data_IF_597844343936
#
_entry.id   IF_597844343936
#
_cell.length_a   1.000
_cell.length_b   1.000
_cell.length_c   1.000
_cell.angle_alpha   90.00
_cell.angle_beta   90.00
_cell.angle_gamma   90.00
#
_symmetry.space_group_name_H-M   'P 1'
#
loop_
_entity.id
_entity.type
_entity.pdbx_description
1 polymer ?
#
# COMPACT_ATOMS: atom_id res chain seq x y z
N UNK A 1 11.98 20.36 1.68
CA UNK A 1 12.20 22.17 1.24
C UNK A 1 12.29 23.04 0.29
N UNK A 2 12.62 24.61 0.54
CA UNK A 2 12.51 25.38 -0.93
C UNK A 2 14.00 25.27 -1.03
N UNK A 3 14.15 25.70 -2.70
CA UNK A 3 16.00 25.56 -3.04
C UNK A 3 16.09 27.46 -3.02
N UNK A 4 17.36 27.55 -2.35
CA UNK A 4 17.47 29.01 -2.37
C UNK A 4 18.58 29.20 -3.16
N UNK A 5 19.01 30.03 -4.13
CA UNK A 5 19.93 30.64 -4.33
C UNK A 5 20.63 31.95 -3.57
N UNK A 6 21.38 31.81 -3.58
CA UNK A 6 22.30 33.09 -2.29
C UNK A 6 23.58 33.00 -3.37
N UNK A 7 23.77 34.82 -2.99
CA UNK A 7 25.61 35.19 -2.95
C UNK A 7 26.05 35.25 -1.69
N UNK A 8 27.12 35.13 -1.07
CA UNK A 8 27.26 35.15 0.38
C UNK A 8 29.12 35.51 0.46
N UNK A 9 29.29 36.28 1.12
CA UNK A 9 30.84 36.29 1.19
C UNK A 9 31.74 35.73 2.44
N UNK A 10 32.84 34.98 2.41
CA UNK A 10 33.56 34.61 3.96
C UNK A 10 34.11 35.61 4.31
N UNK A 11 34.85 35.47 5.49
CA UNK A 11 35.51 36.39 6.47
C UNK A 11 36.50 36.95 5.76
N UNK A 12 37.34 36.14 4.76
CA UNK A 12 37.97 36.69 3.80
C UNK A 12 38.02 37.75 2.78
N UNK A 13 36.73 37.75 2.42
CA UNK A 13 36.16 38.74 1.46
C UNK A 13 36.04 38.04 0.13
N UNK A 14 35.89 36.89 0.17
CA UNK A 14 35.66 35.77 -1.28
C UNK A 14 33.92 35.40 -1.51
N UNK A 15 33.21 36.03 -2.37
CA UNK A 15 32.03 35.61 -2.75
C UNK A 15 31.60 34.07 -3.30
N UNK A 16 30.82 33.53 -2.49
CA UNK A 16 31.05 32.19 -2.48
C UNK A 16 28.94 32.29 -3.21
N UNK A 17 28.71 32.11 -4.49
CA UNK A 17 27.42 31.85 -4.90
C UNK A 17 26.97 30.51 -5.25
N UNK A 18 25.85 30.04 -4.57
CA UNK A 18 25.63 28.27 -4.69
C UNK A 18 23.93 28.36 -4.43
N UNK A 19 23.32 27.16 -4.42
CA UNK A 19 21.70 27.19 -3.90
C UNK A 19 22.07 25.96 -2.36
N UNK A 20 21.06 26.31 -1.78
CA UNK A 20 21.38 25.19 -0.71
C UNK A 20 19.72 25.42 -0.32
N UNK A 21 19.28 24.25 0.49
CA UNK A 21 17.52 23.61 0.43
C UNK A 21 17.19 24.25 1.80
N UNK A 22 16.42 24.93 2.59
CA UNK A 22 16.25 25.11 3.92
C UNK A 22 14.35 25.31 3.47
N UNK A 23 13.60 25.55 4.83
CA UNK A 23 12.49 25.94 5.16
C UNK A 23 11.96 26.92 4.78
N UNK A 24 12.95 27.87 5.39
CA UNK A 24 12.64 29.63 4.73
C UNK A 24 13.90 30.31 5.01
N UNK A 25 13.45 31.47 4.16
CA UNK A 25 14.79 32.59 3.97
C UNK A 25 15.63 32.35 5.43
N UNK A 26 14.68 32.88 6.56
CA UNK A 26 15.84 33.07 8.02
C UNK A 26 16.68 31.57 8.45
N UNK A 27 16.38 30.61 7.90
CA UNK A 27 16.69 29.46 7.96
C UNK A 27 18.16 29.17 7.20
N UNK A 28 17.80 29.35 5.71
CA UNK A 28 18.73 29.51 4.77
C UNK A 28 19.81 30.73 5.00
N UNK A 29 19.33 31.42 5.71
CA UNK A 29 20.55 32.91 6.24
C UNK A 29 21.55 31.91 7.34
N UNK A 30 20.45 31.18 8.30
CA UNK A 30 21.40 30.53 9.89
C UNK A 30 21.97 29.80 9.23
N UNK A 31 22.04 28.88 8.31
CA UNK A 31 22.76 28.06 8.02
C UNK A 31 24.07 28.62 6.96
N UNK A 32 23.60 29.51 6.45
CA UNK A 32 25.64 30.16 5.57
C UNK A 32 26.10 30.73 6.71
N UNK A 33 25.25 31.50 7.86
CA UNK A 33 26.15 31.95 9.17
C UNK A 33 27.07 31.08 9.56
N UNK A 34 25.83 29.90 9.70
CA UNK A 34 26.66 28.94 10.88
C UNK A 34 27.66 28.37 10.04
N UNK A 35 27.93 28.39 8.84
CA UNK A 35 28.72 28.10 7.57
C UNK A 35 30.33 29.12 7.56
N UNK A 36 30.23 30.06 8.02
CA UNK A 36 31.53 31.20 8.41
C UNK A 36 30.86 32.56 7.20
N UNK A 37 29.40 32.17 6.34
CA UNK A 37 29.14 33.10 5.02
C UNK A 37 28.10 34.11 5.49
N UNK A 38 28.56 35.39 5.52
CA UNK A 38 27.98 36.86 5.50
C UNK A 38 26.77 37.06 4.13
N UNK A 39 25.55 36.60 4.63
CA UNK A 39 24.65 36.26 3.17
C UNK A 39 24.80 37.97 2.24
N UNK A 40 24.55 38.41 0.99
CA UNK A 40 24.99 39.24 0.57
C UNK A 40 23.44 39.48 -0.19
N UNK A 41 22.88 38.17 -0.56
CA UNK A 41 21.77 38.27 -1.44
C UNK A 41 20.95 36.60 -1.10
N UNK A 42 20.02 36.77 -1.05
CA UNK A 42 19.09 35.57 -0.98
C UNK A 42 17.97 35.05 -1.57
N UNK A 43 17.63 34.38 -2.66
CA UNK A 43 16.37 34.29 -3.65
C UNK A 43 15.83 32.93 -3.03
N UNK A 44 14.89 32.91 -3.14
CA UNK A 44 13.82 31.84 -3.38
C UNK A 44 13.77 31.33 -4.83
N UNK A 45 14.33 30.16 -4.88
CA UNK A 45 14.15 29.53 -6.66
C UNK A 45 12.83 28.98 -6.38
N UNK A 46 11.75 29.86 -7.01
CA UNK A 46 10.22 29.54 -7.64
C UNK A 46 10.63 28.02 -8.27
N UNK A 47 10.18 27.13 -8.06
CA UNK A 47 10.54 25.88 -8.49
C UNK A 47 9.98 25.54 -10.03
N UNK A 48 10.55 25.11 -11.10
CA UNK A 48 10.25 24.57 -12.21
C UNK A 48 9.01 23.65 -12.49
N UNK A 49 8.62 23.39 -13.20
CA UNK A 49 7.62 22.48 -12.93
C UNK A 49 8.25 20.64 -12.44
N UNK A 50 9.43 20.85 -13.38
CA UNK A 50 10.48 19.70 -13.26
C UNK A 50 11.40 19.27 -12.49
N UNK A 51 11.08 20.55 -11.48
CA UNK A 51 11.82 20.25 -9.75
C UNK A 51 10.52 19.88 -8.86
N UNK A 52 9.55 19.74 -9.14
CA UNK A 52 8.48 19.30 -8.05
C UNK A 52 9.12 18.04 -7.77
N UNK A 53 9.27 17.75 -6.55
CA UNK A 53 9.47 16.17 -6.33
C UNK A 53 8.25 15.66 -6.63
N UNK A 54 7.90 14.83 -7.63
CA UNK A 54 6.70 14.40 -7.78
C UNK A 54 6.67 12.67 -6.98
N UNK A 55 5.87 12.89 -5.79
CA UNK A 55 5.74 12.03 -4.83
C UNK A 55 4.28 11.13 -5.64
N UNK A 56 4.71 10.03 -6.24
CA UNK A 56 3.90 9.27 -6.56
C UNK A 56 3.40 8.32 -5.71
N UNK A 57 2.36 8.49 -5.22
CA UNK A 57 1.26 7.51 -3.92
C UNK A 57 1.59 8.78 -2.52
N UNK A 58 1.91 7.78 -1.44
CA UNK A 58 2.03 8.16 0.02
C UNK A 58 3.29 8.97 0.57
N UNK A 59 4.03 9.74 0.72
CA UNK A 59 5.05 10.49 1.13
C UNK A 59 6.12 9.92 1.84
N UNK A 60 5.40 9.30 2.48
CA UNK A 60 5.66 8.38 4.05
C UNK A 60 5.57 7.18 4.11
N UNK A 61 6.61 6.20 4.16
CA UNK A 61 6.26 4.21 3.74
C UNK A 61 5.72 4.17 5.36
N UNK A 62 4.18 3.44 5.32
CA UNK A 62 3.89 2.42 6.49
C UNK A 62 5.10 3.19 8.07
N UNK A 63 5.88 2.20 7.32
CA UNK A 63 7.48 1.52 8.27
C UNK A 63 7.35 2.75 9.24
N UNK A 64 8.62 3.21 7.90
CA UNK A 64 8.74 4.93 8.65
C UNK A 64 7.61 5.91 10.03
N UNK A 65 6.42 5.89 9.44
CA UNK A 65 5.53 5.91 10.17
C UNK A 65 5.09 5.52 11.51
N UNK A 66 5.56 3.76 11.50
CA UNK A 66 5.52 3.35 12.74
C UNK A 66 6.52 3.44 13.42
N UNK A 67 7.43 3.57 12.88
CA UNK A 67 9.29 3.87 13.78
C UNK A 67 8.84 5.44 14.33
N UNK A 68 8.31 6.31 13.86
CA UNK A 68 7.74 7.53 14.18
C UNK A 68 6.94 7.53 15.39
N UNK A 69 6.13 6.94 15.03
CA UNK A 69 4.98 6.94 16.16
C UNK A 69 5.40 6.12 17.72
N UNK A 70 6.52 5.00 17.81
CA UNK A 70 7.29 4.83 18.62
C UNK A 70 8.26 5.42 19.04
N UNK A 71 8.65 5.91 18.47
CA UNK A 71 10.11 7.21 19.08
C UNK A 71 9.11 8.17 19.75
N UNK A 72 7.91 8.88 19.24
CA UNK A 72 7.49 9.48 19.78
C UNK A 72 6.92 9.40 21.09
N UNK A 73 6.33 8.00 21.45
CA UNK A 73 5.64 7.60 22.76
C UNK A 73 6.89 7.40 23.57
N UNK A 74 8.02 6.76 23.04
CA UNK A 74 9.22 6.44 23.93
C UNK A 74 9.62 7.95 24.45
N UNK A 75 10.10 8.79 23.82
CA UNK A 75 10.68 10.18 24.36
C UNK A 75 9.48 10.97 25.18
N UNK A 76 8.26 11.26 24.69
CA UNK A 76 7.19 11.74 25.97
C UNK A 76 7.33 11.02 27.08
N UNK A 77 7.30 9.43 27.37
CA UNK A 77 7.62 8.48 28.36
C UNK A 77 8.73 9.00 29.22
N UNK A 78 9.53 9.58 28.41
CA UNK A 78 10.90 9.96 28.94
C UNK A 78 10.71 11.22 29.60
N UNK A 79 9.90 12.01 29.38
CA UNK A 79 9.26 13.24 29.89
C UNK A 79 9.66 14.79 29.22
N UNK A 80 9.83 14.63 27.83
CA UNK A 80 10.14 15.02 27.09
C UNK A 80 9.00 16.21 26.68
N UNK A 81 8.90 17.04 26.64
CA UNK A 81 7.86 17.76 25.74
C UNK A 81 7.91 17.66 24.34
N UNK A 82 6.51 17.87 23.93
CA UNK A 82 6.01 17.60 22.35
C UNK A 82 6.75 18.49 21.80
N UNK A 83 7.30 19.79 22.77
CA UNK A 83 7.87 20.47 21.52
C UNK A 83 9.08 19.87 21.03
N UNK A 84 9.79 19.31 21.93
CA UNK A 84 11.46 19.03 22.21
C UNK A 84 11.30 17.48 21.48
N UNK A 85 10.40 16.52 21.58
CA UNK A 85 9.87 15.62 20.96
C UNK A 85 10.10 15.55 19.37
N UNK A 86 9.52 16.57 18.89
CA UNK A 86 9.29 16.69 17.20
C UNK A 86 10.32 16.67 16.79
N UNK A 87 10.74 17.71 17.55
CA UNK A 87 12.48 18.87 16.97
C UNK A 87 13.28 17.20 17.03
N UNK A 88 13.65 16.64 17.87
CA UNK A 88 14.40 15.35 18.08
C UNK A 88 13.91 14.65 17.04
N UNK A 89 12.65 14.31 17.00
CA UNK A 89 12.15 13.36 15.41
C UNK A 89 12.61 13.72 14.32
N UNK A 90 12.36 14.80 14.18
CA UNK A 90 12.53 15.80 12.98
C UNK A 90 14.61 15.80 12.65
N UNK A 91 14.86 15.38 13.45
CA UNK A 91 16.55 15.59 13.36
C UNK A 91 16.86 14.20 13.12
N UNK A 92 16.13 13.27 13.47
CA UNK A 92 16.44 11.81 13.25
C UNK A 92 16.10 11.12 11.71
N UNK A 93 14.82 11.46 11.60
CA UNK A 93 14.16 11.09 10.07
C UNK A 93 15.31 11.38 9.16
N UNK A 94 15.26 10.25 8.39
CA UNK A 94 15.66 10.22 7.24
C UNK A 94 14.72 10.83 6.13
N UNK A 95 13.56 10.34 6.22
CA UNK A 95 12.06 11.04 5.15
C UNK A 95 12.11 12.61 5.49
N UNK A 96 12.60 13.22 3.98
CA UNK A 96 12.51 15.31 3.64
C UNK A 96 10.71 15.28 3.62
N UNK A 97 10.20 14.53 3.62
CA UNK A 97 8.70 14.84 3.19
C UNK A 97 8.11 14.99 4.64
N UNK A 98 8.85 14.03 5.74
CA UNK A 98 8.35 14.24 6.93
C UNK A 98 9.33 15.05 7.69
N UNK A 99 10.34 15.06 7.64
CA UNK A 99 11.25 16.33 8.11
C UNK A 99 10.77 17.74 8.12
N UNK A 100 10.11 18.20 6.53
CA UNK A 100 8.96 18.91 6.29
C UNK A 100 7.98 19.13 7.27
N UNK A 101 7.50 18.28 7.24
CA UNK A 101 6.37 18.66 7.99
C UNK A 101 6.42 18.79 9.48
N UNK A 102 7.40 17.70 9.92
CA UNK A 102 8.19 18.25 11.46
C UNK A 102 8.63 19.46 11.61
N UNK A 103 8.85 20.38 10.21
CA UNK A 103 9.98 21.37 10.95
C UNK A 103 8.17 22.70 11.06
N UNK A 104 6.79 22.30 10.43
CA UNK A 104 5.90 23.16 10.28
C UNK A 104 4.79 22.71 11.62
N UNK A 105 4.96 21.61 11.89
CA UNK A 105 4.44 21.34 13.01
C UNK A 105 5.29 22.22 14.30
N UNK A 106 6.77 22.10 14.77
CA UNK A 106 7.31 22.42 15.53
C UNK A 106 6.99 23.93 15.60
N UNK A 107 6.95 24.77 14.49
CA UNK A 107 6.59 25.89 15.11
C UNK A 107 5.09 26.23 14.84
N UNK A 108 4.11 25.64 14.68
CA UNK A 108 2.39 25.79 15.10
C UNK A 108 2.40 25.38 16.52
N UNK A 109 3.42 24.31 17.06
CA UNK A 109 3.17 24.32 18.80
C UNK A 109 3.86 25.68 19.38
N UNK A 110 4.99 25.74 19.14
CA UNK A 110 5.40 27.10 19.50
C UNK A 110 4.59 27.94 19.72
N UNK A 111 3.77 27.92 18.77
CA UNK A 111 2.78 29.47 18.57
C UNK A 111 1.19 29.21 19.37
N UNK A 112 1.65 27.96 19.97
CA UNK A 112 0.42 27.20 20.79
C UNK A 112 -0.74 26.22 20.47
N UNK A 113 -0.51 26.21 19.03
CA UNK A 113 -1.37 25.06 18.32
C UNK A 113 -1.14 23.79 19.06
N UNK A 114 -2.55 23.58 19.21
CA UNK A 114 -2.53 21.74 19.37
C UNK A 114 -1.55 20.68 17.83
N UNK A 115 -1.27 19.94 19.18
CA UNK A 115 -0.87 18.43 18.00
C UNK A 115 -1.85 18.26 17.28
N UNK A 116 -2.97 17.79 17.22
CA UNK A 116 -3.91 17.67 16.32
C UNK A 116 -4.08 18.56 15.26
N UNK A 117 -3.81 19.88 15.55
CA UNK A 117 -4.63 20.69 14.66
C UNK A 117 -2.92 21.33 13.76
N UNK A 118 -1.90 20.79 13.97
CA UNK A 118 -0.65 21.08 13.38
C UNK A 118 -0.45 19.60 12.44
N UNK A 119 -0.88 18.65 12.89
CA UNK A 119 -1.17 17.50 12.42
C UNK A 119 -1.93 17.16 10.47
N UNK A 120 -3.36 17.86 11.25
CA UNK A 120 -4.45 18.24 10.25
C UNK A 120 -3.66 18.65 8.92
N UNK A 121 -2.98 20.06 9.30
CA UNK A 121 -2.21 20.81 7.92
C UNK A 121 -1.67 19.75 6.77
N UNK A 122 -1.49 18.26 7.50
CA UNK A 122 0.04 17.66 6.77
C UNK A 122 -1.26 16.18 6.37
N UNK A 123 -2.55 16.51 5.50
CA UNK A 123 -3.20 14.82 5.56
C UNK A 123 -2.57 13.97 4.48
N UNK A 124 -1.36 14.47 3.55
CA UNK A 124 -0.61 12.81 2.97
C UNK A 124 0.22 12.38 4.26
N UNK A 125 0.47 12.82 5.17
CA UNK A 125 1.36 11.88 6.16
C UNK A 125 0.11 11.48 7.09
N UNK A 126 -0.61 12.38 7.52
CA UNK A 126 -1.20 12.18 8.96
C UNK A 126 -2.57 12.13 8.40
N UNK A 127 -3.27 11.32 8.37
CA UNK A 127 -4.67 10.97 7.85
C UNK A 127 -5.38 11.02 8.95
N UNK A 128 -6.72 11.40 8.86
CA UNK A 128 -8.24 11.99 9.91
C UNK A 128 -8.03 10.71 10.92
N UNK A 129 -7.78 9.53 10.93
CA UNK A 129 -8.08 8.47 11.81
C UNK A 129 -6.59 8.90 13.44
N UNK A 130 -5.57 9.11 12.60
CA UNK A 130 -4.30 10.04 13.43
C UNK A 130 -4.33 11.18 14.07
N UNK A 131 -5.23 12.26 12.98
CA UNK A 131 -5.13 12.98 13.86
C UNK A 131 -6.54 12.95 15.03
N UNK A 132 -7.79 12.32 14.56
CA UNK A 132 -8.55 11.96 15.51
C UNK A 132 -7.99 11.36 16.83
N UNK A 133 -7.46 10.66 16.66
CA UNK A 133 -7.08 9.55 17.76
C UNK A 133 -6.17 10.89 18.71
N UNK A 134 -5.14 11.38 18.20
CA UNK A 134 -4.50 12.10 18.86
C UNK A 134 -5.20 13.38 19.14
N UNK A 135 -5.85 14.01 18.45
CA UNK A 135 -7.09 14.92 19.41
C UNK A 135 -7.86 14.37 20.17
N UNK A 136 -8.08 13.15 20.57
CA UNK A 136 -9.30 12.69 21.70
C UNK A 136 -8.17 13.03 22.69
N UNK A 137 -6.78 11.98 22.55
CA UNK A 137 -5.25 12.04 23.62
C UNK A 137 -5.07 13.24 24.32
N UNK A 138 -5.29 14.19 23.39
CA UNK A 138 -4.62 15.55 23.63
C UNK A 138 -5.56 16.59 24.91
N UNK A 139 -7.23 15.64 24.73
CA UNK A 139 -8.15 16.61 25.46
C UNK A 139 -8.31 15.60 26.92
N UNK A 140 -7.60 14.08 26.68
CA UNK A 140 -7.40 13.27 27.57
C UNK A 140 -6.54 12.89 28.49
N UNK A 141 -5.41 13.66 28.26
CA UNK A 141 -4.13 14.08 28.90
C UNK A 141 -3.38 12.55 28.34
N UNK A 142 -3.71 11.23 27.75
CA UNK A 142 -3.12 10.18 27.57
C UNK A 142 -2.33 9.93 26.34
N UNK A 143 -1.74 10.92 25.75
CA UNK A 143 -0.98 11.11 24.21
C UNK A 143 0.09 9.89 24.22
N UNK A 144 0.49 9.71 25.01
CA UNK A 144 1.50 8.41 25.67
C UNK A 144 0.98 7.49 25.31
N UNK A 145 0.09 6.85 25.78
CA UNK A 145 -0.84 5.66 25.70
C UNK A 145 -1.09 5.48 24.30
N UNK A 146 -1.80 6.80 23.31
CA UNK A 146 -2.26 6.43 22.55
C UNK A 146 -1.30 6.98 21.44
N UNK A 147 0.10 6.78 20.99
CA UNK A 147 0.68 6.71 20.61
C UNK A 147 1.31 5.28 20.26
N UNK A 148 1.18 4.77 21.59
CA UNK A 148 1.56 3.48 21.04
C UNK A 148 0.57 2.40 20.73
N UNK A 149 -0.73 2.77 21.24
CA UNK A 149 -1.83 2.21 20.34
C UNK A 149 -1.84 2.41 18.75
N UNK A 150 -1.48 4.13 18.19
CA UNK A 150 -1.45 4.29 16.78
C UNK A 150 0.00 3.22 16.34
N UNK A 151 1.18 3.36 17.16
CA UNK A 151 2.16 2.61 16.84
C UNK A 151 1.42 0.95 16.50
N UNK A 152 0.89 0.29 17.07
CA UNK A 152 0.60 -0.87 17.25
C UNK A 152 -0.93 -1.32 16.02
N UNK A 153 -2.00 -0.01 15.64
CA UNK A 153 -2.59 -0.02 14.68
C UNK A 153 -1.71 -0.16 13.76
N UNK A 154 -1.09 0.84 13.20
CA UNK A 154 -0.08 0.74 11.79
C UNK A 154 0.86 -0.62 11.91
N UNK A 155 0.93 -0.62 12.86
CA UNK A 155 2.13 -1.67 12.76
C UNK A 155 1.61 -3.45 12.32
N UNK A 156 -0.12 -3.49 12.82
CA UNK A 156 -0.99 -4.95 12.89
C UNK A 156 -1.41 -4.68 11.10
N UNK A 157 -1.42 -3.02 10.91
CA UNK A 157 -2.01 -3.07 8.99
C UNK A 157 -0.99 -3.42 8.38
N UNK A 158 0.41 -3.05 8.39
CA UNK A 158 1.38 -2.96 7.78
C UNK A 158 1.35 -4.47 7.72
N UNK A 159 1.66 -5.76 8.94
CA UNK A 159 1.51 -6.75 8.96
C UNK A 159 1.01 -7.55 8.03
N UNK A 160 -0.51 -7.00 8.31
CA UNK A 160 -1.59 -7.90 6.99
C UNK A 160 -1.71 -7.54 5.93
N UNK A 161 -0.99 -6.44 5.53
CA UNK A 161 -0.57 -6.17 4.00
C UNK A 161 0.56 -7.20 3.75
N UNK A 162 1.66 -6.87 4.07
CA UNK A 162 2.82 -8.02 3.82
C UNK A 162 2.30 -8.88 3.62
N UNK A 163 1.63 -9.82 4.70
CA UNK A 163 1.31 -11.22 4.79
C UNK A 163 0.65 -11.03 3.32
N UNK A 164 -0.37 -10.30 2.75
CA UNK A 164 -1.08 -10.59 1.29
C UNK A 164 0.09 -10.38 0.59
N UNK A 165 0.76 -9.38 0.54
CA UNK A 165 1.63 -9.06 -0.57
C UNK A 165 2.81 -10.36 -0.89
N UNK A 166 3.33 -10.62 0.26
CA UNK A 166 4.45 -12.09 0.02
C UNK A 166 3.96 -13.09 0.02
N UNK A 167 2.63 -13.25 -0.12
CA UNK A 167 2.39 -14.40 -0.53
C UNK A 167 1.83 -14.81 -1.83
N UNK A 168 1.33 -13.56 -2.58
CA UNK A 168 1.47 -13.12 -4.08
C UNK A 168 2.85 -13.28 -4.85
N UNK A 169 3.87 -12.51 -3.57
CA UNK A 169 5.12 -12.41 -4.65
C UNK A 169 5.45 -13.96 -5.43
N UNK A 170 5.95 -14.91 -4.69
CA UNK A 170 6.10 -15.90 -5.28
C UNK A 170 5.59 -16.45 -6.89
N UNK A 171 4.17 -16.73 -6.29
CA UNK A 171 3.53 -16.72 -8.05
C UNK A 171 3.82 -15.60 -9.04
N UNK A 172 3.72 -14.32 -8.59
CA UNK A 172 4.11 -13.73 -9.58
C UNK A 172 5.79 -13.89 -9.96
N UNK A 173 6.37 -13.92 -9.48
CA UNK A 173 7.73 -14.45 -9.49
C UNK A 173 7.76 -15.92 -10.83
N UNK A 174 7.30 -16.69 -10.12
CA UNK A 174 7.23 -18.17 -10.79
C UNK A 174 6.64 -17.62 -12.45
N UNK A 175 5.52 -16.65 -12.25
CA UNK A 175 4.78 -16.44 -13.53
C UNK A 175 5.75 -15.94 -14.69
N UNK A 176 6.41 -14.68 -14.41
CA UNK A 176 7.26 -13.80 -14.87
C UNK A 176 8.21 -14.60 -15.51
N UNK A 177 9.42 -15.42 -14.31
CA UNK A 177 9.80 -16.59 -14.78
C UNK A 177 9.30 -17.09 -16.29
N UNK A 178 8.56 -18.13 -15.97
CA UNK A 178 8.39 -19.03 -16.80
C UNK A 178 7.44 -18.15 -18.10
N UNK A 179 7.11 -16.99 -17.90
CA UNK A 179 6.47 -16.46 -19.00
C UNK A 179 8.00 -16.34 -20.04
N UNK A 180 9.05 -15.40 -19.64
CA UNK A 180 10.41 -15.46 -19.91
C UNK A 180 10.57 -16.81 -20.79
N UNK A 181 10.84 -17.85 -19.95
CA UNK A 181 11.36 -18.90 -20.67
C UNK A 181 10.41 -19.25 -21.74
N UNK A 182 9.14 -18.66 -21.76
CA UNK A 182 7.90 -19.27 -22.96
C UNK A 182 8.57 -18.14 -24.55
N UNK A 183 8.29 -17.60 -23.95
CA UNK A 183 9.06 -16.34 -24.80
C UNK A 183 10.20 -16.51 -25.46
N UNK A 184 11.37 -16.86 -24.43
CA UNK A 184 12.79 -17.06 -25.20
C UNK A 184 12.79 -18.64 -26.27
N UNK A 185 11.69 -19.57 -25.46
CA UNK A 185 12.11 -21.16 -26.07
C UNK A 185 10.58 -20.48 -27.75
N UNK A 186 9.54 -19.46 -27.88
CA UNK A 186 9.21 -19.66 -28.88
C UNK A 186 9.80 -18.40 -30.00
N UNK A 187 10.74 -17.53 -29.75
CA UNK A 187 11.26 -16.21 -30.49
C UNK A 187 12.77 -17.01 -30.56
N UNK A 188 13.15 -17.84 -30.32
CA UNK A 188 14.61 -18.47 -30.46
C UNK A 188 14.61 -19.67 -30.96
N UNK A 189 13.99 -20.60 -29.89
CA UNK A 189 13.82 -22.24 -30.21
C UNK A 189 13.37 -22.97 -31.35
N UNK A 190 12.12 -22.35 -31.40
CA UNK A 190 11.09 -22.90 -32.07
C UNK A 190 11.63 -22.16 -33.77
N UNK A 191 12.00 -21.16 -33.90
CA UNK A 191 12.11 -20.58 -35.44
C UNK A 191 13.42 -21.70 -36.09
N UNK A 192 14.36 -22.04 -35.05
CA UNK A 192 15.30 -22.05 -35.45
C UNK A 192 15.69 -23.73 -35.70
N UNK A 193 14.83 -24.52 -35.37
CA UNK A 193 14.11 -25.57 -35.55
C UNK A 193 13.26 -25.20 -36.67
N UNK A 194 12.31 -24.86 -37.20
CA UNK A 194 12.00 -24.61 -38.39
C UNK A 194 12.28 -24.55 -39.98
N UNK A 195 13.43 -23.79 -39.79
CA UNK A 195 14.44 -23.25 -40.37
C UNK A 195 15.21 -24.75 -40.92
N UNK A 196 15.75 -25.43 -40.15
CA UNK A 196 16.11 -26.88 -40.42
C UNK A 196 14.83 -27.92 -40.74
N UNK A 197 13.91 -27.57 -40.79
CA UNK A 197 12.52 -28.59 -41.55
C UNK A 197 12.46 -28.09 -42.76
N UNK A 198 12.41 -26.84 -42.99
CA UNK A 198 11.93 -26.09 -44.51
C UNK A 198 13.27 -26.48 -45.51
N UNK A 199 14.47 -26.84 -44.63
CA UNK A 199 15.66 -27.22 -45.70
C UNK A 199 15.84 -28.77 -46.01
N UNK A 200 14.65 -29.86 -45.04
CA UNK A 200 14.78 -30.97 -45.49
C UNK A 200 13.49 -31.47 -46.46
N UNK A 201 12.49 -30.49 -47.06
CA UNK A 201 11.14 -30.63 -47.43
C UNK A 201 10.47 -30.99 -46.76
N UNK A 202 10.06 -31.52 -45.47
CA UNK A 202 9.19 -31.84 -44.99
C UNK A 202 8.16 -30.97 -43.91
N UNK A 203 6.83 -31.59 -44.60
CA UNK A 203 5.37 -31.34 -43.82
C UNK A 203 6.06 -30.85 -42.48
N UNK A 204 5.56 -29.84 -41.80
CA UNK A 204 5.69 -29.62 -40.34
C UNK A 204 4.55 -30.25 -39.76
N UNK A 205 4.16 -31.17 -38.57
CA UNK A 205 3.21 -31.54 -37.87
C UNK A 205 2.45 -30.49 -37.23
N UNK A 206 1.44 -30.80 -37.79
CA UNK A 206 -0.02 -30.19 -36.46
C UNK A 206 0.58 -29.29 -35.28
N UNK A 207 0.78 -29.69 -34.24
CA UNK A 207 1.46 -29.52 -33.54
C UNK A 207 2.10 -28.25 -33.41
N UNK A 208 3.47 -28.44 -34.10
CA UNK A 208 4.51 -27.60 -34.99
C UNK A 208 3.79 -26.33 -35.67
N UNK A 209 2.77 -26.65 -36.31
CA UNK A 209 2.08 -25.49 -37.17
C UNK A 209 1.54 -24.66 -36.30
N UNK A 210 0.81 -24.84 -35.08
CA UNK A 210 -0.02 -24.21 -34.24
C UNK A 210 0.81 -23.36 -33.22
N UNK A 211 2.00 -24.25 -32.74
CA UNK A 211 2.82 -23.20 -31.80
C UNK A 211 3.83 -22.35 -32.73
N UNK A 212 4.10 -22.65 -34.69
CA UNK A 212 4.18 -21.74 -34.85
C UNK A 212 3.61 -20.52 -35.17
N UNK A 213 2.45 -20.49 -35.66
CA UNK A 213 1.25 -20.06 -35.51
C UNK A 213 0.96 -18.53 -34.14
N UNK A 214 1.27 -19.09 -33.17
CA UNK A 214 1.28 -18.21 -31.85
C UNK A 214 2.62 -17.48 -32.05
N UNK A 215 3.97 -18.35 -31.91
CA UNK A 215 5.20 -17.94 -32.24
C UNK A 215 4.82 -16.68 -32.98
N UNK A 216 4.22 -16.49 -34.14
CA UNK A 216 4.62 -15.37 -35.03
C UNK A 216 3.87 -14.57 -34.25
N UNK A 217 2.49 -14.89 -34.21
CA UNK A 217 1.61 -13.90 -33.94
C UNK A 217 2.58 -13.10 -32.45
N UNK A 218 3.06 -13.45 -31.74
CA UNK A 218 3.37 -13.17 -30.56
C UNK A 218 4.86 -12.05 -30.67
N UNK A 219 5.62 -12.54 -31.76
CA UNK A 219 6.78 -11.65 -32.09
C UNK A 219 6.39 -10.91 -33.33
N UNK A 220 5.48 -11.05 -33.96
CA UNK A 220 4.97 -9.86 -34.73
C UNK A 220 4.18 -8.62 -33.87
N UNK A 221 3.58 -9.32 -32.65
CA UNK A 221 2.56 -7.93 -31.75
C UNK A 221 3.20 -8.15 -30.62
N UNK A 222 4.61 -8.42 -30.35
CA UNK A 222 5.12 -8.20 -29.09
C UNK A 222 5.49 -6.88 -28.19
N UNK A 223 5.07 -5.51 -28.91
CA UNK A 223 4.57 -4.41 -28.80
C UNK A 223 3.30 -4.33 -28.17
N UNK A 224 2.51 -4.99 -28.20
CA UNK A 224 0.59 -4.66 -28.41
C UNK A 224 0.86 -5.46 -27.28
N UNK A 225 1.63 -6.48 -26.82
CA UNK A 225 1.85 -7.14 -25.67
C UNK A 225 2.13 -6.37 -24.06
N UNK A 226 3.25 -5.61 -24.53
CA UNK A 226 3.79 -4.73 -23.54
C UNK A 226 2.48 -3.31 -23.22
N UNK A 227 2.14 -3.09 -24.90
CA UNK A 227 1.15 -2.20 -24.73
C UNK A 227 -0.31 -2.55 -23.83
N UNK A 228 -0.53 -3.84 -23.87
CA UNK A 228 -1.76 -4.68 -23.26
C UNK A 228 -1.76 -4.52 -21.61
N UNK A 229 -0.35 -5.04 -21.52
CA UNK A 229 0.18 -5.17 -20.00
C UNK A 229 0.33 -3.78 -19.27
N UNK A 230 1.15 -3.22 -19.85
CA UNK A 230 0.95 -1.65 -19.68
C UNK A 230 -1.11 -0.81 -19.44
N UNK A 231 -1.40 -0.91 -20.73
CA UNK A 231 -2.66 -0.77 -20.20
C UNK A 231 -3.61 -1.46 -19.57
N UNK A 232 -3.23 -2.48 -18.70
CA UNK A 232 -4.29 -3.03 -17.86
C UNK A 232 -3.48 -2.63 -16.62
N UNK A 233 -2.11 -2.05 -16.41
CA UNK A 233 -1.87 -1.92 -15.34
C UNK A 233 -2.35 -0.28 -14.56
N UNK A 234 -2.09 0.44 -16.08
CA UNK A 234 -2.85 1.89 -16.17
C UNK A 234 -4.15 2.30 -15.89
N UNK A 235 -4.96 1.01 -16.52
CA UNK A 235 -6.40 0.79 -16.44
C UNK A 235 -6.76 0.28 -14.96
N UNK A 236 -5.66 -0.36 -14.11
CA UNK A 236 -6.19 -1.25 -12.84
C UNK A 236 -6.12 0.27 -12.23
N UNK A 237 -4.91 0.65 -11.95
CA UNK A 237 -4.44 2.29 -11.56
C UNK A 237 -5.73 2.94 -11.31
N UNK A 238 -6.19 3.44 -12.71
CA UNK A 238 -7.39 4.19 -13.06
C UNK A 238 -8.56 3.49 -12.41
N UNK A 239 -8.89 2.52 -12.89
CA UNK A 239 -10.04 2.15 -12.01
C UNK A 239 -9.72 1.79 -10.24
N UNK A 240 -8.85 1.94 -9.73
CA UNK A 240 -8.57 2.33 -8.28
C UNK A 240 -8.79 3.50 -7.80
N UNK A 241 -8.74 4.22 -8.48
CA UNK A 241 -9.18 5.75 -8.80
C UNK A 241 -10.69 6.23 -8.81
N UNK A 242 -11.33 5.79 -9.58
CA UNK A 242 -12.21 5.98 -10.32
C UNK A 242 -13.03 5.06 -9.42
N UNK A 243 -14.62 5.89 -8.58
CA UNK A 243 -15.27 4.85 -7.59
C UNK A 243 -15.77 4.34 -7.74
N UNK A 244 -16.76 4.03 -9.71
CA UNK A 244 -17.63 3.54 -10.39
C UNK A 244 -17.39 2.01 -10.57
N UNK A 245 -16.21 2.26 -11.33
CA UNK A 245 -15.46 0.56 -11.78
C UNK A 245 -14.91 0.16 -10.95
N UNK A 246 -14.34 0.57 -9.48
CA UNK A 246 -14.42 -0.16 -8.14
C UNK A 246 -15.28 -0.84 -7.64
N UNK A 247 -16.67 -0.36 -7.99
CA UNK A 247 -17.50 -1.49 -7.60
C UNK A 247 -17.76 -2.41 -8.67
N UNK A 248 -17.98 -2.57 -9.97
CA UNK A 248 -17.72 -4.14 -10.44
C UNK A 248 -16.47 -5.16 -10.60
N UNK A 249 -15.45 -4.42 -9.95
CA UNK A 249 -14.13 -4.88 -9.57
C UNK A 249 -14.39 -5.48 -8.18
N UNK A 250 -14.95 -4.91 -7.04
CA UNK A 250 -15.00 -5.75 -6.19
C UNK A 250 -16.10 -6.44 -6.14
N UNK A 251 -17.34 -6.36 -5.99
CA UNK A 251 -18.41 -7.35 -6.53
C UNK A 251 -17.80 -8.58 -7.51
N UNK A 252 -16.79 -8.44 -8.69
CA UNK A 252 -16.65 -9.26 -9.65
C UNK A 252 -14.82 -10.50 -8.30
N UNK A 253 -14.55 -9.64 -7.37
CA UNK A 253 -13.40 -10.35 -6.58
C UNK A 253 -14.26 -10.96 -5.33
N UNK A 254 -15.07 -10.55 -5.08
CA UNK A 254 -16.25 -11.40 -3.62
C UNK A 254 -16.64 -12.48 -4.53
N UNK A 255 -17.03 -12.56 -5.97
CA UNK A 255 -17.15 -14.12 -6.65
C UNK A 255 -16.03 -15.30 -6.49
N UNK A 256 -15.30 -14.59 -6.65
CA UNK A 256 -13.98 -15.12 -7.09
C UNK A 256 -13.98 -16.21 -6.17
N UNK A 257 -13.90 -17.62 -5.85
CA UNK A 257 -14.24 -18.47 -4.82
C UNK A 257 -13.09 -18.93 -3.89
N UNK A 258 -12.15 -18.04 -4.32
CA UNK A 258 -10.83 -18.55 -3.36
C UNK A 258 -10.50 -17.26 -3.03
N UNK A 259 -10.53 -15.83 -3.98
CA UNK A 259 -10.26 -14.51 -3.71
C UNK A 259 -11.45 -13.74 -3.02
N UNK A 260 -12.44 -14.05 -2.86
CA UNK A 260 -13.75 -13.16 -2.10
C UNK A 260 -13.95 -13.53 -0.88
N UNK A 261 -14.00 -14.60 -0.16
CA UNK A 261 -13.26 -15.32 1.47
C UNK A 261 -12.54 -14.19 1.95
N UNK A 262 -11.26 -14.33 1.54
CA UNK A 262 -10.23 -13.19 1.40
C UNK A 262 -10.28 -12.16 2.06
N UNK A 263 -10.65 -11.70 0.84
CA UNK A 263 -11.33 -9.94 0.68
C UNK A 263 -12.12 -9.88 2.00
N UNK A 264 -13.58 -10.37 2.07
CA UNK A 264 -14.04 -10.16 2.81
C UNK A 264 -14.11 -10.43 4.42
N UNK A 265 -12.63 -11.22 4.78
CA UNK A 265 -12.16 -11.42 6.20
C UNK A 265 -11.09 -10.51 5.99
N UNK A 266 -10.68 -9.99 4.99
CA UNK A 266 -9.40 -8.74 5.34
C UNK A 266 -10.58 -7.43 5.97
N UNK A 267 -11.78 -7.45 4.95
CA UNK A 267 -12.28 -6.03 5.18
C UNK A 267 -13.50 -6.38 6.46
N UNK A 268 -13.64 -7.31 7.48
CA UNK A 268 -14.15 -7.23 8.54
C UNK A 268 -12.87 -6.86 9.77
N UNK A 269 -11.53 -8.15 9.38
CA UNK A 269 -10.77 -7.33 10.16
C UNK A 269 -10.16 -6.10 10.27
N UNK A 270 -10.16 -5.79 9.30
CA UNK A 270 -9.76 -4.00 9.16
C UNK A 270 -10.93 -3.08 9.95
N UNK A 271 -11.87 -3.68 9.79
CA UNK A 271 -13.46 -2.75 10.16
C UNK A 271 -13.32 -2.75 11.88
N UNK A 272 -13.46 -4.55 12.26
CA UNK A 272 -13.28 -4.55 13.81
C UNK A 272 -11.71 -3.23 14.50
N UNK A 273 -10.54 -3.69 13.90
CA UNK A 273 -8.93 -3.41 14.11
C UNK A 273 -9.56 -1.86 14.55
N UNK A 274 -9.80 -1.04 13.43
CA UNK A 274 -10.42 0.27 13.08
C UNK A 274 -11.12 0.68 14.45
N UNK A 275 -12.23 0.20 14.36
CA UNK A 275 -13.16 0.89 15.65
C UNK A 275 -12.66 0.48 16.84
N UNK A 276 -12.26 -0.92 17.40
CA UNK A 276 -11.21 -0.79 18.58
C UNK A 276 -10.59 -0.43 18.62
N UNK A 277 -9.71 0.41 18.02
CA UNK A 277 -8.42 0.92 18.14
C UNK A 277 -9.13 2.95 18.23
N UNK A 278 -10.03 2.43 17.48
CA UNK A 278 -10.83 4.31 17.77
C UNK A 278 -11.39 4.41 19.10
N UNK A 279 -11.71 3.45 19.50
CA UNK A 279 -13.01 3.54 20.95
C UNK A 279 -11.82 2.90 22.26
N UNK A 280 -10.59 2.64 21.86
CA UNK A 280 -9.64 2.52 22.99
C UNK A 280 -9.34 3.57 23.22
N UNK A 281 -8.88 4.44 21.95
CA UNK A 281 -8.26 5.80 22.25
C UNK A 281 -9.46 7.25 23.02
N UNK A 282 -10.43 6.56 23.11
CA UNK A 282 -11.73 7.43 23.79
C UNK A 282 -12.53 8.21 22.29
N UNK A 283 -12.54 8.16 21.00
CA UNK A 283 -13.02 8.50 20.54
C UNK A 283 -14.31 7.88 20.33
N UNK A 284 -15.38 9.48 20.16
CA UNK A 284 -17.21 9.23 20.34
C UNK A 284 -17.34 8.17 20.18
N UNK A 285 -17.97 6.89 19.79
CA UNK A 285 -18.22 5.72 18.85
C UNK A 285 -19.35 6.40 17.36
N UNK A 286 -20.05 7.30 17.73
CA UNK A 286 -20.48 7.51 16.14
C UNK A 286 -19.18 8.49 15.15
N UNK A 287 -18.71 9.17 15.60
CA UNK A 287 -17.27 9.51 14.91
C UNK A 287 -16.00 8.30 14.97
N UNK A 288 -16.33 7.21 15.63
CA UNK A 288 -15.22 6.15 15.31
C UNK A 288 -15.89 5.38 14.26
N UNK A 289 -17.39 5.10 14.37
CA UNK A 289 -18.02 4.33 12.95
C UNK A 289 -17.95 4.95 11.78
N UNK A 290 -17.79 6.62 11.61
CA UNK A 290 -17.92 7.32 10.54
C UNK A 290 -16.33 7.21 10.22
N UNK A 291 -15.34 7.10 11.14
CA UNK A 291 -13.46 7.39 10.30
C UNK A 291 -13.50 5.78 10.25
N UNK A 292 -14.54 4.83 10.73
CA UNK A 292 -13.97 3.27 10.43
C UNK A 292 -14.72 3.28 8.63
N UNK A 293 -16.11 4.13 8.86
CA UNK A 293 -16.37 4.02 7.38
C UNK A 293 -15.66 4.07 5.96
N UNK A 294 -15.07 5.43 6.32
CA UNK A 294 -13.97 5.85 5.83
C UNK A 294 -12.63 5.29 5.29
N UNK A 295 -12.65 4.14 6.03
CA UNK A 295 -11.32 3.47 5.63
C UNK A 295 -11.57 1.59 5.03
N UNK A 296 -12.57 1.47 4.84
CA UNK A 296 -13.57 0.53 4.16
C UNK A 296 -13.94 0.53 2.92
N UNK A 297 -13.39 -0.05 2.05
CA UNK A 297 -13.32 -0.24 0.61
C UNK A 297 -14.63 -0.49 -0.10
N UNK A 298 -14.47 -1.97 0.76
CA UNK A 298 -15.95 -2.90 0.46
C UNK A 298 -17.26 -1.72 0.64
N UNK A 299 -18.42 -1.25 -0.56
CA UNK A 299 -19.57 -0.76 -0.13
C UNK A 299 -20.25 -1.73 0.49
N UNK A 300 -20.09 -2.28 0.34
CA UNK A 300 -21.70 -3.10 1.55
C UNK A 300 -21.56 -2.86 2.81
N UNK A 301 -20.17 -3.35 3.03
CA UNK A 301 -19.89 -3.12 4.37
C UNK A 301 -20.08 -1.82 4.46
N UNK A 302 -19.21 -0.81 4.15
CA UNK A 302 -19.00 0.84 4.34
C UNK A 302 -20.76 1.32 4.57
N UNK A 303 -21.99 1.06 3.69
CA UNK A 303 -23.25 1.23 3.09
C UNK A 303 -23.84 0.57 4.82
N UNK A 304 -23.59 -0.63 5.24
CA UNK A 304 -23.95 -0.98 6.62
C UNK A 304 -23.62 -0.25 8.02
N UNK A 305 -22.60 0.14 7.79
CA UNK A 305 -21.94 0.99 8.72
C UNK A 305 -22.21 2.76 8.70
N UNK A 306 -23.27 3.01 7.30
CA UNK A 306 -24.18 3.86 7.73
C UNK A 306 -25.17 3.77 8.24
N UNK A 307 -25.50 2.98 8.09
CA UNK A 307 -27.06 2.38 8.55
C UNK A 307 -26.70 2.46 10.16
N UNK A 308 -25.54 1.53 10.55
CA UNK A 308 -25.46 1.39 12.10
C UNK A 308 -25.24 2.49 12.97
N UNK A 309 -24.77 3.78 11.75
CA UNK A 309 -24.00 5.09 12.58
C UNK A 309 -25.59 5.52 12.56
N UNK A 310 -26.49 5.67 11.80
CA UNK A 310 -28.00 5.83 11.83
C UNK A 310 -28.60 5.17 12.86
N UNK A 311 -28.70 4.14 13.18
CA UNK A 311 -29.37 3.01 13.83
C UNK A 311 -28.66 3.69 15.50
N UNK A 312 -27.94 3.60 15.62
CA UNK A 312 -27.15 4.38 16.96
C UNK A 312 -27.58 5.87 16.90
N UNK A 313 -27.52 6.82 16.14
CA UNK A 313 -27.70 8.09 16.07
C UNK A 313 -29.57 7.74 17.00
N UNK A 314 -30.35 7.26 16.36
CA UNK A 314 -31.77 6.93 16.90
C UNK A 314 -31.97 6.44 17.88
N UNK A 315 -30.81 6.10 18.73
CA UNK A 315 -30.78 5.53 20.30
C UNK A 315 -31.13 3.58 20.06
N UNK A 316 -30.88 2.90 19.21
CA UNK A 316 -31.03 1.95 18.55
C UNK A 316 -29.51 0.70 18.54
N UNK A 317 -29.41 0.03 18.96
CA UNK A 317 -28.18 -0.99 18.66
C UNK A 317 -27.28 -0.65 17.05
N UNK A 318 -26.47 -0.65 17.19
CA UNK A 318 -25.65 -0.18 16.07
C UNK A 318 -25.33 -1.87 15.28
N UNK A 319 -25.32 -3.30 15.22
CA UNK A 319 -25.51 -4.04 15.28
C UNK A 319 -26.28 -4.68 14.69
N UNK A 320 -27.52 -3.55 14.71
CA UNK A 320 -28.86 -5.07 14.26
C UNK A 320 -28.82 -4.28 12.34
N UNK A 321 -28.04 -3.46 11.92
CA UNK A 321 -28.13 -3.52 10.44
C UNK A 321 -27.18 -4.76 9.86
N UNK A 322 -25.88 -4.40 10.62
CA UNK A 322 -25.36 -5.75 9.98
C UNK A 322 -25.46 -7.11 10.44
N UNK A 323 -26.64 -7.57 11.07
CA UNK A 323 -27.40 -8.88 11.12
C UNK A 323 -28.23 -8.86 10.08
N UNK A 324 -29.19 -7.93 9.54
CA UNK A 324 -29.54 -8.30 8.33
C UNK A 324 -28.85 -8.21 6.99
N UNK A 325 -27.60 -8.45 7.51
CA UNK A 325 -27.11 -8.27 5.96
C UNK A 325 -26.29 -9.83 6.09
N UNK A 326 -25.99 -10.72 4.96
CA UNK A 326 -25.66 -11.52 4.83
C UNK A 326 -24.47 -11.94 4.90
N UNK A 327 -23.57 -10.84 4.55
CA UNK A 327 -22.17 -10.57 4.14
C UNK A 327 -21.73 -10.66 5.94
N UNK A 328 -22.38 -10.53 6.91
CA UNK A 328 -21.53 -10.59 7.87
C UNK A 328 -21.07 -11.57 8.49
N UNK A 329 -20.70 -12.39 8.98
CA UNK A 329 -20.78 -13.81 9.64
C UNK A 329 -21.50 -13.31 11.32
N UNK A 330 -21.82 -14.36 11.08
CA UNK A 330 -22.52 -14.76 12.67
C UNK A 330 -21.85 -14.71 14.21
N UNK A 331 -20.73 -14.87 13.85
CA UNK A 331 -19.63 -14.69 14.93
C UNK A 331 -19.08 -12.84 14.89
N UNK A 332 -18.94 -12.40 13.91
CA UNK A 332 -19.68 -11.13 14.10
C UNK A 332 -19.94 -10.30 15.17
N UNK A 333 -21.38 -10.50 14.69
CA UNK A 333 -22.38 -10.00 14.70
C UNK A 333 -22.52 -10.11 16.38
N UNK A 334 -22.43 -11.42 16.94
CA UNK A 334 -22.98 -11.73 18.34
C UNK A 334 -21.39 -11.28 19.05
N UNK A 335 -20.25 -11.27 18.48
CA UNK A 335 -19.25 -10.53 19.90
C UNK A 335 -19.37 -9.21 19.81
N UNK A 336 -19.72 -8.77 19.04
CA UNK A 336 -20.12 -6.77 18.90
C UNK A 336 -21.40 -6.69 19.93
N UNK A 337 -22.55 -7.44 19.57
CA UNK A 337 -23.39 -7.24 20.09
C UNK A 337 -23.70 -7.73 21.80
N UNK A 338 -22.78 -8.60 22.11
CA UNK A 338 -22.57 -9.14 23.31
C UNK A 338 -21.15 -7.94 23.99
N UNK A 339 -20.58 -7.57 23.38
CA UNK A 339 -19.76 -6.25 23.86
C UNK A 339 -20.22 -5.01 24.12
N UNK A 340 -21.26 -4.63 22.89
CA UNK A 340 -22.07 -3.52 23.37
C UNK A 340 -23.19 -4.02 24.55
N UNK A 341 -24.00 -4.90 24.96
CA UNK A 341 -24.72 -5.20 26.36
C UNK A 341 -24.07 -5.42 27.32
N UNK A 342 -22.93 -6.09 27.30
CA UNK A 342 -21.85 -6.09 28.87
C UNK A 342 -21.08 -4.84 28.94
N UNK A 343 -20.84 -3.80 28.15
CA UNK A 343 -20.15 -2.58 28.15
C UNK A 343 -18.53 -3.38 28.12
N UNK A 344 -18.39 -4.28 26.89
CA UNK A 344 -16.77 -4.57 26.73
C UNK A 344 -16.44 -4.61 25.29
N UNK A 345 -17.39 -3.69 24.61
CA UNK A 345 -17.09 -3.97 23.30
C UNK A 345 -15.80 -3.58 22.38
N UNK A 346 -15.25 -2.71 23.05
CA UNK A 346 -13.31 -2.93 22.86
C UNK A 346 -12.66 -3.84 22.71
N UNK A 347 -12.98 -5.21 23.83
CA UNK A 347 -12.39 -6.08 23.89
C UNK A 347 -12.60 -7.36 22.72
N UNK A 348 -14.11 -7.07 22.67
CA UNK A 348 -14.88 -7.93 21.88
C UNK A 348 -14.77 -7.65 20.16
N UNK A 349 -14.22 -6.48 20.09
CA UNK A 349 -13.81 -5.99 18.69
C UNK A 349 -12.52 -6.20 18.25
N UNK A 350 -11.39 -6.84 19.32
CA UNK A 350 -9.96 -6.68 19.48
C UNK A 350 -10.12 -8.38 19.12
N UNK A 351 -11.03 -8.89 19.85
CA UNK A 351 -10.77 -10.62 19.80
C UNK A 351 -11.00 -10.67 18.37
N UNK A 352 -12.42 -10.30 17.37
CA UNK A 352 -13.01 -10.66 16.25
C UNK A 352 -11.81 -9.87 15.30
N UNK A 353 -11.38 -9.05 15.51
CA UNK A 353 -9.91 -9.04 14.65
C UNK A 353 -8.74 -9.81 14.72
N UNK A 354 -8.44 -10.27 15.99
CA UNK A 354 -7.57 -10.93 16.17
C UNK A 354 -7.91 -12.61 15.22
N UNK A 355 -9.30 -12.90 15.32
CA UNK A 355 -9.21 -13.54 14.80
C UNK A 355 -9.31 -14.10 12.92
N UNK A 356 -9.94 -12.93 12.72
CA UNK A 356 -10.16 -12.59 11.25
C UNK A 356 -8.50 -12.65 10.54
N UNK A 357 -7.57 -12.00 11.38
CA UNK A 357 -6.37 -12.02 11.10
C UNK A 357 -5.44 -12.98 10.68
N UNK A 358 -5.58 -14.19 11.70
CA UNK A 358 -4.89 -15.33 11.93
C UNK A 358 -5.67 -16.01 10.66
N UNK A 359 -6.78 -16.05 10.36
CA UNK A 359 -7.79 -16.45 9.18
C UNK A 359 -7.42 -15.98 7.89
N UNK A 360 -7.15 -15.11 7.97
CA UNK A 360 -6.18 -14.39 6.63
C UNK A 360 -4.84 -14.78 6.32
N UNK A 361 -4.37 -14.77 7.51
CA UNK A 361 -2.85 -15.47 7.51
C UNK A 361 -2.67 -17.40 7.35
N UNK A 362 -3.98 -18.01 7.74
CA UNK A 362 -4.11 -18.93 7.29
C UNK A 362 -4.65 -19.18 5.71
N UNK A 363 -5.68 -18.60 5.20
CA UNK A 363 -5.93 -18.32 4.57
C UNK A 363 -5.01 -18.47 3.15
N UNK A 364 -4.19 -17.31 3.30
CA UNK A 364 -2.86 -16.87 2.23
C UNK A 364 -2.17 -18.28 1.95
N UNK A 365 -1.69 -18.49 3.23
CA UNK A 365 -0.79 -19.44 3.19
C UNK A 365 -1.56 -20.88 2.44
N UNK A 366 -2.57 -21.26 2.53
CA UNK A 366 -3.47 -22.05 1.61
C UNK A 366 -3.62 -21.44 0.03
N UNK A 367 -3.37 -20.13 -0.40
CA UNK A 367 -3.25 -20.29 -1.31
C UNK A 367 -1.85 -20.11 -2.32
N UNK A 368 -0.80 -20.00 -1.61
CA UNK A 368 0.38 -20.38 -1.59
C UNK A 368 0.50 -21.79 -2.22
N UNK A 369 -0.21 -22.63 -0.94
CA UNK A 369 0.19 -23.99 -1.49
C UNK A 369 -0.58 -24.54 -2.85
N UNK A 370 -1.92 -24.32 -2.95
CA UNK A 370 -2.72 -23.92 -4.25
C UNK A 370 -1.96 -24.11 -5.46
N UNK A 371 -1.34 -23.04 -5.06
CA UNK A 371 -0.83 -21.79 -6.46
C UNK A 371 0.15 -22.89 -7.41
N UNK A 372 1.26 -23.16 -5.92
CA UNK A 372 2.12 -23.86 -6.68
C UNK A 372 1.91 -24.84 -7.40
N UNK A 373 1.64 -26.08 -7.59
CA UNK A 373 1.25 -27.23 -8.25
C UNK A 373 0.28 -26.84 -9.53
N UNK A 374 -0.24 -25.94 -9.32
CA UNK A 374 -1.42 -25.26 -10.17
C UNK A 374 -0.19 -24.70 -11.70
N UNK A 375 0.89 -24.47 -10.57
CA UNK A 375 1.54 -23.54 -11.28
C UNK A 375 2.86 -24.36 -12.46
N UNK A 376 3.07 -25.55 -11.52
CA UNK A 376 3.99 -26.62 -12.14
C UNK A 376 3.37 -27.43 -12.94
N UNK A 377 1.96 -27.84 -12.95
CA UNK A 377 1.41 -28.48 -14.11
C UNK A 377 0.87 -27.48 -15.48
N UNK A 378 0.91 -26.52 -15.15
CA UNK A 378 0.47 -25.29 -16.43
C UNK A 378 1.57 -25.07 -16.90
N UNK A 379 2.84 -24.54 -16.30
CA UNK A 379 3.99 -24.42 -16.96
C UNK A 379 4.73 -26.02 -17.84
N UNK A 380 4.57 -27.01 -17.29
CA UNK A 380 4.50 -28.72 -17.73
C UNK A 380 4.31 -28.67 -18.62
N UNK A 381 2.49 -28.43 -19.16
CA UNK A 381 1.75 -28.62 -20.16
C UNK A 381 2.37 -27.56 -21.21
N UNK A 382 2.55 -26.91 -21.00
CA UNK A 382 2.74 -25.45 -21.88
C UNK A 382 4.71 -25.82 -22.34
N UNK A 383 5.36 -25.95 -21.87
CA UNK A 383 6.62 -26.10 -22.13
C UNK A 383 7.08 -27.79 -22.80
N UNK A 384 6.16 -28.76 -21.91
CA UNK A 384 6.28 -30.02 -22.90
C UNK A 384 5.74 -30.40 -24.15
N UNK A 385 4.30 -29.13 -24.64
CA UNK A 385 3.79 -28.72 -25.57
C UNK A 385 4.71 -28.72 -26.35
N UNK A 386 5.45 -27.59 -26.49
CA UNK A 386 6.66 -27.07 -27.16
C UNK A 386 7.68 -27.86 -27.30
N UNK A 387 8.36 -28.63 -26.45
CA UNK A 387 9.46 -29.62 -26.47
C UNK A 387 9.09 -30.42 -27.44
N UNK A 388 7.96 -30.91 -27.32
CA UNK A 388 6.92 -32.19 -28.03
C UNK A 388 6.52 -31.53 -29.83
N UNK A 389 6.58 -30.47 -29.69
CA UNK A 389 6.52 -29.54 -31.12
C UNK A 389 7.96 -29.70 -32.11
N UNK A 390 8.44 -29.75 -30.98
CA UNK A 390 10.16 -29.62 -31.76
C UNK A 390 10.95 -31.26 -31.96
N UNK A 391 10.43 -31.94 -30.82
CA UNK A 391 11.22 -33.62 -30.68
C UNK A 391 10.65 -34.35 -31.79
N UNK A 392 8.90 -34.04 -31.94
CA UNK A 392 8.01 -34.71 -32.88
C UNK A 392 8.20 -35.09 -34.52
N UNK A 393 8.72 -33.78 -34.93
CA UNK A 393 9.23 -33.83 -36.10
C UNK A 393 10.54 -34.19 -36.51
N UNK A 394 11.53 -34.11 -35.63
CA UNK A 394 12.95 -34.26 -35.42
C UNK A 394 13.00 -35.80 -35.81
N UNK A 395 12.18 -36.83 -35.07
CA UNK A 395 11.90 -38.21 -35.41
C UNK A 395 11.86 -38.55 -36.63
N UNK A 396 10.27 -37.83 -37.06
CA UNK A 396 9.87 -38.06 -38.81
C UNK A 396 11.13 -37.68 -39.66
N UNK A 397 11.82 -36.89 -39.56
CA UNK A 397 13.19 -36.52 -40.59
C UNK A 397 14.52 -37.91 -40.30
N UNK A 398 14.48 -38.18 -38.96
CA UNK A 398 15.43 -39.07 -38.40
C UNK A 398 14.97 -40.68 -39.63
N UNK A 399 13.65 -40.66 -39.14
CA UNK A 399 12.92 -42.22 -39.80
C UNK A 399 13.09 -41.85 -41.41
N UNK A 400 12.80 -40.76 -42.30
CA UNK A 400 13.19 -40.13 -43.56
C UNK A 400 14.37 -40.40 -43.94
N UNK A 401 15.54 -40.23 -43.25
CA UNK A 401 17.21 -40.38 -43.69
C UNK A 401 17.56 -41.99 -43.71
N UNK A 402 17.35 -43.01 -42.77
CA UNK A 402 17.47 -44.13 -42.73
C UNK A 402 16.11 -44.77 -43.82
#
# INVERSE_FOLDING_TARGET
MASYRYTAVDFYGHAKKGRLEAFNTEQAKKLLRDEGYKVKSIEEVKGSIWTKELYIGRPVKSRDLVVFLQQFSALLKAGLTVVDTIRILREQTNNKALIKALYYIEIDLRQGTSLANAMEKHPKIFNTILVNMIHSAELSGTLEESLDELADYYQKQHKTMQTIQSSLAYPVTVMIVAFLVVIFLLMYVVPQFVSMFDQFGAELPLITRFVLALSNWLVQNWLLFILIISLVILASIWVYQHHQWRYKLDHLLLQLPVFGPLVLKSNIASMTRTLSSLLKNAVPIIQAIELTEKTIPNRVIRDTLKQSKTSLKQGNSFVKPMEEQSVFPFLVTQMISVGENAGSLVAMLEQVSGFYEEDIDTAAGRLKSLLEPLLIIALSIIVGTIVLAIIVPMFDLFNQIN
#
